data_IF_607982987927
#
_entry.id   IF_607982987927
#
_cell.length_a   1.000
_cell.length_b   1.000
_cell.length_c   1.000
_cell.angle_alpha   90.00
_cell.angle_beta   90.00
_cell.angle_gamma   90.00
#
_symmetry.space_group_name_H-M   'P 1'
#
loop_
_entity.id
_entity.type
_entity.pdbx_description
1 polymer ?
#
# COMPACT_ATOMS: atom_id res chain seq x y z
N UNK A 1 -17.04 16.00 16.76
CA UNK A 1 -16.09 15.96 16.13
C UNK A 1 -15.61 13.98 16.06
N UNK A 2 -16.50 12.95 15.56
CA UNK A 2 -16.53 11.96 15.60
C UNK A 2 -17.18 11.45 14.67
N UNK A 3 -17.97 12.01 13.43
CA UNK A 3 -18.41 11.23 12.49
C UNK A 3 -17.54 10.89 11.49
N UNK A 4 -16.18 10.13 11.67
CA UNK A 4 -15.71 9.24 10.62
C UNK A 4 -16.81 8.03 10.49
N UNK A 5 -18.08 8.62 9.99
CA UNK A 5 -18.91 7.53 9.58
C UNK A 5 -18.39 6.18 9.37
N UNK A 6 -19.69 5.62 9.80
CA UNK A 6 -19.46 3.55 9.62
C UNK A 6 -19.15 3.57 8.07
N UNK A 7 -20.03 4.85 7.49
CA UNK A 7 -19.76 4.70 5.68
C UNK A 7 -18.44 4.60 5.34
N UNK A 8 -17.33 5.15 6.12
CA UNK A 8 -16.11 4.80 5.75
C UNK A 8 -15.34 3.62 6.01
N UNK A 9 -16.12 3.43 6.85
CA UNK A 9 -15.30 1.91 7.29
C UNK A 9 -16.38 0.86 6.36
N UNK A 10 -17.56 0.44 5.95
CA UNK A 10 -18.19 0.31 5.35
C UNK A 10 -17.28 -0.10 4.04
N UNK A 11 -17.04 1.27 3.06
CA UNK A 11 -16.48 1.33 1.97
C UNK A 11 -14.95 0.61 2.13
N UNK A 12 -14.45 0.84 2.86
CA UNK A 12 -13.20 -0.24 3.21
C UNK A 12 -13.22 -1.52 3.47
N UNK A 13 -14.43 -2.28 3.93
CA UNK A 13 -14.28 -3.21 3.87
C UNK A 13 -15.07 -3.94 2.87
N UNK A 14 -15.80 -3.42 2.36
CA UNK A 14 -16.36 -3.70 0.78
C UNK A 14 -15.42 -3.43 -0.20
N UNK A 15 -14.04 -2.73 -0.43
CA UNK A 15 -12.91 -2.95 -1.35
C UNK A 15 -12.08 -4.14 -1.07
N UNK A 16 -11.82 -4.27 0.55
CA UNK A 16 -11.14 -5.50 1.25
C UNK A 16 -11.68 -6.79 0.54
N UNK A 17 -13.30 -7.04 0.50
CA UNK A 17 -13.74 -7.79 -0.26
C UNK A 17 -13.98 -8.18 -1.60
N UNK A 18 -13.13 -7.53 -2.27
CA UNK A 18 -13.08 -8.21 -3.95
C UNK A 18 -12.11 -8.97 -4.30
N UNK A 19 -12.43 -9.58 -4.81
CA UNK A 19 -11.33 -11.07 -5.33
C UNK A 19 -11.18 -10.14 -6.76
N UNK A 20 -10.07 -9.92 -6.65
CA UNK A 20 -8.99 -9.51 -8.35
C UNK A 20 -8.67 -11.14 -8.89
N UNK A 21 -9.36 -11.29 -9.83
CA UNK A 21 -8.65 -12.92 -10.76
C UNK A 21 -7.78 -12.02 -11.87
N UNK A 22 -6.96 -11.27 -12.19
CA UNK A 22 -6.01 -10.53 -12.57
C UNK A 22 -4.47 -10.54 -12.07
N UNK A 23 -3.51 -9.89 -13.08
CA UNK A 23 -2.50 -10.13 -12.12
C UNK A 23 -2.38 -8.48 -11.68
N UNK A 24 -1.86 -8.41 -10.46
CA UNK A 24 -2.04 -7.25 -9.79
C UNK A 24 -0.91 -6.19 -10.03
N UNK A 25 -1.53 -5.46 -11.10
CA UNK A 25 -0.72 -3.97 -10.94
C UNK A 25 -0.59 -2.83 -9.86
N UNK A 26 0.33 -3.47 -9.24
CA UNK A 26 0.35 -2.75 -7.83
C UNK A 26 1.40 -1.41 -8.29
N UNK A 27 2.21 -1.40 -9.58
CA UNK A 27 2.42 -0.68 -10.20
C UNK A 27 1.64 0.68 -10.36
N UNK A 28 0.47 0.67 -11.24
CA UNK A 28 -0.05 1.70 -11.16
C UNK A 28 -1.34 2.37 -9.94
N UNK A 29 -1.35 1.09 -9.36
CA UNK A 29 -1.62 1.05 -8.19
C UNK A 29 -1.21 2.21 -7.15
N UNK A 30 0.07 2.04 -7.03
CA UNK A 30 1.10 3.04 -6.39
C UNK A 30 1.58 4.24 -6.64
N UNK A 31 1.57 4.20 -7.85
CA UNK A 31 2.03 5.66 -8.21
C UNK A 31 0.71 6.37 -8.65
N UNK A 32 -0.65 5.88 -8.74
CA UNK A 32 -1.61 6.78 -8.13
C UNK A 32 -2.04 7.22 -6.83
N UNK A 33 -1.46 6.52 -5.83
CA UNK A 33 -1.73 6.71 -4.61
C UNK A 33 -0.66 8.06 -3.90
N UNK A 34 0.67 7.46 -5.02
CA UNK A 34 1.75 8.98 -4.76
C UNK A 34 0.81 10.08 -5.34
N UNK A 35 0.47 9.84 -6.29
CA UNK A 35 0.43 10.99 -7.00
C UNK A 35 -0.76 12.12 -5.91
N UNK A 36 -1.62 11.25 -5.35
CA UNK A 36 -2.44 12.35 -4.02
C UNK A 36 -1.87 13.21 -3.55
N UNK A 37 -0.84 12.23 -3.06
CA UNK A 37 0.13 13.12 -2.28
C UNK A 37 0.55 14.52 -2.59
N UNK A 38 0.51 14.94 -3.73
CA UNK A 38 1.05 15.88 -4.31
C UNK A 38 0.00 16.73 -3.97
N UNK A 39 -1.19 16.73 -4.03
CA UNK A 39 -2.66 17.32 -3.05
C UNK A 39 -2.61 17.75 -2.19
N UNK A 40 -2.63 19.51 -1.90
CA UNK A 40 -2.94 19.54 -1.04
C UNK A 40 -3.39 19.13 0.39
N UNK A 41 -4.63 18.42 -0.18
CA UNK A 41 -5.37 17.53 0.78
C UNK A 41 -5.03 16.78 1.89
N UNK A 42 -4.04 15.75 0.74
CA UNK A 42 -3.05 14.57 1.43
C UNK A 42 -1.58 14.51 1.33
N UNK A 43 -1.37 15.74 1.43
CA UNK A 43 0.20 16.73 1.35
C UNK A 43 0.99 16.12 3.00
N UNK A 44 0.30 15.40 4.15
CA UNK A 44 0.78 14.72 5.25
C UNK A 44 0.42 13.68 5.84
N UNK A 45 0.25 12.79 4.39
CA UNK A 45 -0.96 11.47 4.73
C UNK A 45 0.66 10.48 4.44
N UNK A 46 0.75 9.01 4.88
CA UNK A 46 1.16 8.26 4.95
C UNK A 46 0.91 7.08 4.06
N UNK A 47 1.21 6.32 3.69
CA UNK A 47 0.94 5.43 2.34
C UNK A 47 1.11 4.00 3.48
N UNK A 48 0.19 3.32 3.05
CA UNK A 48 0.18 1.61 3.37
C UNK A 48 -0.13 0.67 2.64
N UNK A 49 0.85 -0.22 1.91
CA UNK A 49 0.55 -0.82 1.20
C UNK A 49 0.41 -2.69 2.14
N UNK A 50 -0.69 -3.36 1.48
CA UNK A 50 -0.91 -4.54 1.70
C UNK A 50 -0.71 -5.17 0.84
N UNK A 51 -0.18 -6.40 1.28
CA UNK A 51 0.35 -7.46 0.18
C UNK A 51 0.66 -8.61 0.15
N UNK A 52 0.58 -9.45 -0.62
CA UNK A 52 1.60 -11.06 -0.47
C UNK A 52 2.82 -10.70 -1.30
N UNK A 53 3.38 -9.74 -1.81
CA UNK A 53 4.63 -9.22 -2.56
C UNK A 53 4.71 -9.49 -3.36
N UNK A 54 3.79 -10.27 -4.52
CA UNK A 54 3.90 -10.87 -5.63
C UNK A 54 3.88 -9.88 -7.10
N UNK A 55 4.69 -9.15 -6.95
CA UNK A 55 4.50 -7.98 -8.25
C UNK A 55 6.25 -7.70 -8.34
N UNK A 56 6.09 -6.81 -9.40
CA UNK A 56 7.91 -6.09 -9.93
C UNK A 56 7.72 -4.75 -9.08
N UNK A 57 8.78 -4.25 -8.51
CA UNK A 57 8.53 -3.29 -7.74
C UNK A 57 9.16 -2.21 -8.35
N UNK A 58 9.99 -1.94 -9.79
CA UNK A 58 10.94 -1.30 -10.24
C UNK A 58 10.23 -0.48 -11.23
N UNK A 59 9.12 -0.24 -11.22
CA UNK A 59 8.65 0.72 -11.86
C UNK A 59 8.26 1.67 -10.78
N UNK A 60 7.57 1.07 -9.93
CA UNK A 60 7.56 1.98 -8.83
C UNK A 60 8.53 3.29 -8.29
N UNK A 61 9.78 2.05 -7.94
CA UNK A 61 10.95 2.24 -7.34
C UNK A 61 11.51 3.46 -8.29
N UNK A 62 11.93 3.56 -9.62
CA UNK A 62 11.59 4.56 -10.88
C UNK A 62 10.84 5.87 -10.74
N UNK A 63 9.20 5.67 -10.42
CA UNK A 63 8.64 6.56 -9.84
C UNK A 63 8.93 7.28 -8.81
N UNK A 64 9.34 6.73 -8.10
CA UNK A 64 9.63 7.35 -6.61
C UNK A 64 11.17 8.38 -6.27
N UNK A 65 12.09 7.73 -7.05
CA UNK A 65 13.15 8.05 -7.45
C UNK A 65 13.03 9.33 -8.29
N UNK A 66 12.07 9.80 -9.23
CA UNK A 66 11.75 10.80 -10.58
C UNK A 66 11.20 11.58 -9.30
N UNK A 67 10.60 11.72 -8.22
CA UNK A 67 9.45 12.83 -7.66
C UNK A 67 10.33 13.51 -6.97
N UNK A 68 9.79 15.05 -7.22
CA UNK A 68 10.62 16.39 -6.66
C UNK A 68 10.97 15.97 -5.49
N UNK A 69 12.00 16.42 -4.73
CA UNK A 69 12.38 16.00 -3.18
C UNK A 69 11.47 17.00 -2.14
N UNK A 70 10.55 17.33 -2.50
CA UNK A 70 9.42 18.28 -1.90
C UNK A 70 8.66 17.61 -0.53
N UNK A 71 8.55 16.94 -0.47
CA UNK A 71 7.67 15.99 0.19
C UNK A 71 7.94 14.46 1.30
N UNK A 72 8.64 14.34 2.32
CA UNK A 72 8.71 13.46 2.92
C UNK A 72 7.59 12.26 3.25
N UNK A 73 7.18 11.36 2.35
CA UNK A 73 6.31 10.32 2.51
C UNK A 73 6.59 9.53 3.23
N UNK A 74 6.06 8.60 4.51
CA UNK A 74 6.03 7.07 4.46
C UNK A 74 5.48 6.19 3.58
N UNK A 75 5.56 5.36 3.05
CA UNK A 75 5.55 4.45 2.72
C UNK A 75 5.50 2.63 3.43
N UNK A 76 4.91 2.40 4.37
CA UNK A 76 4.79 1.36 5.03
C UNK A 76 4.20 -0.21 4.51
N UNK A 77 4.82 -0.97 5.17
CA UNK A 77 4.07 -2.46 4.30
C UNK A 77 3.40 -3.18 4.95
N UNK A 78 2.46 -4.02 5.07
CA UNK A 78 2.10 -5.21 5.72
C UNK A 78 1.84 -6.28 4.42
N UNK A 79 2.85 -7.03 4.89
CA UNK A 79 2.73 -8.42 4.26
C UNK A 79 2.64 -9.58 5.06
N UNK A 80 1.44 -9.65 3.56
CA UNK A 80 -0.05 -10.98 4.57
C UNK A 80 0.55 -12.57 3.31
N UNK A 81 1.79 -12.71 3.86
CA UNK A 81 2.44 -13.70 3.30
C UNK A 81 3.48 -14.72 3.49
N UNK A 82 3.56 -16.06 3.90
CA UNK A 82 4.84 -16.62 3.92
C UNK A 82 6.15 -16.87 2.43
N UNK A 83 5.77 -15.98 1.82
CA UNK A 83 6.65 -16.16 1.35
C UNK A 83 7.83 -14.70 0.88
N UNK A 84 8.82 -14.56 -0.19
CA UNK A 84 9.76 -13.75 0.39
C UNK A 84 9.37 -12.05 -0.37
N UNK A 85 9.17 -11.48 0.74
CA UNK A 85 8.92 -9.90 0.85
C UNK A 85 9.81 -9.06 0.56
N UNK A 86 10.65 -9.18 -0.29
CA UNK A 86 12.09 -8.30 -0.93
C UNK A 86 11.65 -7.38 -1.93
N UNK A 87 10.39 -7.72 -2.64
CA UNK A 87 9.48 -6.56 -3.42
C UNK A 87 9.16 -6.09 -2.63
N UNK A 88 8.78 -6.00 -1.89
CA UNK A 88 7.94 -4.85 -0.55
C UNK A 88 8.99 -4.19 0.15
N UNK A 89 9.96 -4.98 0.16
CA UNK A 89 11.61 -4.32 1.31
C UNK A 89 11.85 -3.45 0.33
N UNK A 90 11.83 -3.33 -0.92
CA UNK A 90 12.04 -2.52 -1.75
C UNK A 90 11.75 -1.25 -1.84
N UNK A 91 10.04 -0.80 -1.41
CA UNK A 91 9.25 -0.05 -1.76
C UNK A 91 9.19 0.57 -0.44
N UNK A 92 8.61 -0.35 1.00
CA UNK A 92 8.31 -0.07 1.93
C UNK A 92 9.00 -0.09 2.82
N UNK A 93 9.09 1.37 4.14
CA UNK A 93 10.05 1.23 5.03
C UNK A 93 8.91 1.81 6.43
N UNK A 94 8.74 1.34 7.34
CA UNK A 94 9.05 -0.72 7.68
C UNK A 94 7.93 -1.43 6.56
N UNK A 95 8.44 -2.60 6.83
CA UNK A 95 7.50 -3.97 6.64
C UNK A 95 7.24 -4.36 7.50
N UNK A 96 6.22 -4.82 8.22
CA UNK A 96 5.39 -5.81 9.02
C UNK A 96 4.54 -6.96 8.75
N UNK A 97 5.45 -8.04 9.01
CA UNK A 97 5.04 -9.06 8.32
C UNK A 97 4.09 -10.06 9.52
N UNK A 98 2.63 -10.24 8.41
CA UNK A 98 1.80 -11.07 8.95
C UNK A 98 1.38 -12.51 9.28
N UNK A 99 2.72 -13.19 10.21
CA UNK A 99 3.02 -14.42 9.52
C UNK A 99 1.96 -15.47 10.26
N UNK A 100 1.41 -14.94 11.13
CA UNK A 100 0.47 -15.84 12.14
C UNK A 100 -1.63 -15.50 11.27
N UNK A 101 -1.90 -15.13 10.68
CA UNK A 101 -2.79 -14.85 9.85
C UNK A 101 -3.40 -16.41 9.59
N UNK A 102 -2.65 -17.27 9.88
CA UNK A 102 -3.56 -18.89 9.01
C UNK A 102 -2.84 -19.88 10.16
N UNK A 103 -2.45 -19.91 11.84
CA UNK A 103 -2.38 -20.54 12.71
C UNK A 103 -3.33 -20.51 13.29
N UNK A 104 -4.51 -19.98 13.39
CA UNK A 104 -6.34 -20.46 13.60
C UNK A 104 -6.59 -20.94 12.94
N UNK A 105 -6.80 -22.41 12.50
CA UNK A 105 -6.94 -23.15 11.86
C UNK A 105 -6.80 -24.36 12.06
#
# INVERSE_FOLDING_TARGET
>A
MLEQSVTGWRNILRIINYSFHGGTDVGGVLQRALAKLQQTRWRDADVCLISDGRFVADTVVEFINRMPDRQPFRLHGIHVSRWNAGQMERLCQPVYHLENLWAAG
#
